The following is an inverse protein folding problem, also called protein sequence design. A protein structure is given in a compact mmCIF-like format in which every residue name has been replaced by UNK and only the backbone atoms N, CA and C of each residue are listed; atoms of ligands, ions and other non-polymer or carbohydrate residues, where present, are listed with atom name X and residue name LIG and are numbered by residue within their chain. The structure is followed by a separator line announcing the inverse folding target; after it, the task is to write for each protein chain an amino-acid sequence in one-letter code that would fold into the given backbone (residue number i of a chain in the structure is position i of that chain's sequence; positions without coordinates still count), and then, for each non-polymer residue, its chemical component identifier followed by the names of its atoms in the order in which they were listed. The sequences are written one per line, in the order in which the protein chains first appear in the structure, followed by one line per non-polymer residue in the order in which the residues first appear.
data_IF_113062819899
#
_entry.id   IF_113062819899
#
_cell.length_a   1.000
_cell.length_b   1.000
_cell.length_c   1.000
_cell.angle_alpha   90.00
_cell.angle_beta   90.00
_cell.angle_gamma   90.00
#
_symmetry.space_group_name_H-M   'P 1'
#
loop_
_entity.id
_entity.type
_entity.pdbx_description
1 polymer ?
#
# COMPACT_ATOMS: atom_id res chain seq x y z
N UNK A 1 27.26 43.93 -13.53
CA UNK A 1 26.23 43.12 -14.08
C UNK A 1 26.52 42.96 -15.86
N UNK A 2 26.76 41.74 -15.97
CA UNK A 2 27.08 41.05 -17.65
C UNK A 2 26.32 40.30 -17.86
N UNK A 3 25.08 40.29 -18.74
CA UNK A 3 24.04 39.67 -19.16
C UNK A 3 24.96 38.08 -20.11
N UNK A 4 24.60 37.24 -20.12
CA UNK A 4 25.48 36.34 -21.15
C UNK A 4 24.92 36.18 -22.82
N UNK A 5 25.61 36.25 -23.79
CA UNK A 5 24.89 36.13 -24.81
C UNK A 5 24.31 35.62 -25.18
N UNK A 6 23.20 36.50 -25.74
CA UNK A 6 21.50 36.33 -26.06
C UNK A 6 20.42 36.42 -25.11
N UNK A 7 21.23 37.01 -23.95
CA UNK A 7 19.94 37.36 -23.16
C UNK A 7 19.22 39.17 -23.40
N UNK A 8 19.43 39.67 -24.49
CA UNK A 8 18.83 40.44 -24.93
C UNK A 8 17.60 41.05 -25.57
N UNK A 9 16.70 41.42 -24.24
CA UNK A 9 15.70 42.07 -24.65
C UNK A 9 15.30 42.97 -25.65
N UNK A 10 14.23 43.10 -26.79
CA UNK A 10 14.10 44.22 -27.37
C UNK A 10 14.44 45.20 -26.87
N UNK A 11 14.25 45.52 -25.49
CA UNK A 11 14.66 47.08 -24.84
C UNK A 11 15.83 47.25 -23.94
N UNK A 12 16.86 46.61 -24.24
CA UNK A 12 17.87 46.37 -23.67
C UNK A 12 17.83 46.32 -22.47
N UNK A 13 17.06 45.58 -21.33
CA UNK A 13 16.77 44.84 -20.19
C UNK A 13 16.87 43.91 -19.89
N UNK A 14 18.07 43.21 -19.27
CA UNK A 14 18.10 41.86 -18.44
C UNK A 14 16.79 41.05 -18.60
N UNK A 15 16.35 39.77 -19.21
CA UNK A 15 15.18 39.44 -18.89
C UNK A 15 15.41 39.01 -17.90
N UNK A 16 14.28 39.21 -16.49
CA UNK A 16 14.55 38.22 -15.27
C UNK A 16 14.04 36.81 -15.54
N UNK A 17 15.22 36.40 -14.88
CA UNK A 17 15.36 34.86 -14.56
C UNK A 17 14.58 34.19 -13.10
N UNK A 18 13.44 34.04 -14.11
CA UNK A 18 12.61 33.57 -12.72
C UNK A 18 13.48 31.62 -11.89
N UNK A 19 13.85 32.04 -11.26
CA UNK A 19 14.65 31.01 -9.87
C UNK A 19 13.42 30.23 -10.07
N UNK A 20 13.52 28.81 -9.96
CA UNK A 20 12.49 27.46 -9.59
C UNK A 20 11.87 27.09 -10.64
N UNK A 21 10.97 25.70 -10.28
CA UNK A 21 10.66 24.98 -11.18
C UNK A 21 9.22 25.29 -12.36
N UNK A 22 9.63 27.01 -12.71
CA UNK A 22 8.62 27.24 -13.58
C UNK A 22 8.40 27.46 -15.06
N UNK A 23 9.28 26.91 -14.91
CA UNK A 23 9.55 26.55 -16.81
C UNK A 23 9.81 24.87 -16.99
N UNK A 24 9.20 24.30 -15.71
CA UNK A 24 9.28 22.78 -15.97
C UNK A 24 7.93 22.23 -16.76
N UNK A 25 8.70 21.55 -17.68
CA UNK A 25 7.49 20.72 -18.56
C UNK A 25 7.61 19.39 -18.40
N UNK A 26 5.94 18.64 -18.88
CA UNK A 26 5.71 17.31 -17.86
C UNK A 26 6.91 16.05 -18.92
N UNK A 27 6.80 15.33 -17.99
CA UNK A 27 7.86 14.41 -17.98
C UNK A 27 6.75 13.08 -18.48
N UNK A 28 7.69 12.31 -19.63
CA UNK A 28 7.02 11.18 -19.99
C UNK A 28 7.68 9.84 -19.05
N UNK A 29 6.13 9.38 -18.37
CA UNK A 29 6.77 8.76 -16.78
C UNK A 29 6.86 7.38 -17.83
N UNK A 30 6.13 7.09 -18.95
CA UNK A 30 6.21 5.83 -19.52
C UNK A 30 6.89 5.91 -20.84
N UNK A 31 8.21 5.87 -20.96
CA UNK A 31 8.59 6.40 -22.29
C UNK A 31 9.60 7.75 -22.87
N UNK A 32 9.77 7.61 -23.84
CA UNK A 32 11.59 8.88 -23.99
C UNK A 32 10.74 10.18 -23.58
N UNK A 33 12.10 11.30 -23.18
CA UNK A 33 11.13 12.31 -23.67
C UNK A 33 12.38 13.06 -23.75
N UNK A 34 12.72 14.14 -24.59
CA UNK A 34 13.53 14.67 -25.24
C UNK A 34 13.94 16.30 -24.69
N UNK A 35 15.16 16.29 -24.62
CA UNK A 35 15.83 17.37 -23.95
C UNK A 35 16.45 18.27 -24.28
N UNK A 36 16.68 19.51 -24.10
CA UNK A 36 17.91 20.84 -24.83
C UNK A 36 18.13 21.45 -23.96
N UNK A 37 19.64 21.29 -23.26
CA UNK A 37 19.72 22.33 -22.03
C UNK A 37 20.74 23.74 -22.65
N UNK A 38 20.92 23.74 -24.27
CA UNK A 38 21.88 24.66 -24.83
C UNK A 38 21.53 25.99 -24.62
N UNK A 39 19.99 26.60 -24.34
CA UNK A 39 19.33 27.52 -24.50
C UNK A 39 18.69 27.97 -22.94
N UNK A 40 18.74 26.87 -22.13
CA UNK A 40 18.45 27.02 -20.57
C UNK A 40 19.39 27.94 -20.02
N UNK A 41 19.04 28.46 -18.83
CA UNK A 41 19.76 29.21 -17.88
C UNK A 41 19.60 28.27 -16.54
N UNK A 42 20.99 28.48 -15.77
CA UNK A 42 21.10 27.92 -14.65
C UNK A 42 19.50 28.55 -13.70
N UNK A 43 18.92 27.71 -13.09
CA UNK A 43 17.50 28.38 -12.59
C UNK A 43 17.26 27.86 -11.49
N UNK A 44 18.22 26.70 -10.62
CA UNK A 44 17.63 25.81 -9.57
C UNK A 44 18.84 26.25 -8.95
N UNK A 45 18.80 26.35 -7.37
CA UNK A 45 20.27 25.42 -6.63
C UNK A 45 20.99 24.57 -6.93
N UNK A 46 21.84 25.03 -6.45
CA UNK A 46 23.37 23.93 -7.01
C UNK A 46 23.09 22.75 -5.96
N UNK A 47 22.21 21.67 -6.51
CA UNK A 47 22.15 20.19 -5.57
C UNK A 47 23.58 19.82 -5.67
N UNK A 48 23.22 18.50 -6.84
CA UNK A 48 24.86 17.58 -7.02
C UNK A 48 25.94 18.06 -7.62
N UNK A 49 25.95 19.39 -8.00
CA UNK A 49 27.59 19.90 -8.35
C UNK A 49 27.89 20.51 -9.52
N UNK A 50 26.29 20.77 -10.44
CA UNK A 50 26.40 21.73 -11.74
C UNK A 50 25.70 22.92 -11.56
N UNK A 51 27.14 24.16 -11.48
CA UNK A 51 26.84 25.64 -11.99
C UNK A 51 26.21 25.04 -13.53
N UNK A 52 25.62 24.50 -14.02
CA UNK A 52 24.96 24.40 -15.93
C UNK A 52 23.23 24.63 -15.79
N UNK A 53 23.07 25.11 -17.16
CA UNK A 53 21.98 25.23 -17.76
C UNK A 53 21.40 23.72 -17.79
N UNK A 54 19.68 23.99 -16.94
CA UNK A 54 18.68 22.98 -16.58
C UNK A 54 17.89 22.73 -17.56
N UNK A 55 17.56 21.83 -18.37
CA UNK A 55 16.22 21.27 -18.21
C UNK A 55 15.08 20.81 -17.39
N UNK A 56 14.38 21.66 -17.22
CA UNK A 56 13.48 20.75 -15.48
C UNK A 56 12.18 20.11 -16.18
N UNK A 57 11.86 19.15 -15.94
CA UNK A 57 10.61 18.45 -15.85
C UNK A 57 10.03 18.16 -14.83
N UNK A 58 8.69 17.54 -14.63
CA UNK A 58 7.57 17.67 -13.78
C UNK A 58 6.91 16.60 -14.01
N UNK A 59 6.45 15.93 -12.80
CA UNK A 59 5.61 14.35 -12.70
C UNK A 59 4.72 14.48 -11.38
N UNK A 60 3.31 13.87 -11.35
CA UNK A 60 2.74 13.55 -10.42
C UNK A 60 2.45 12.18 -10.15
N UNK A 61 2.80 11.57 -8.75
CA UNK A 61 2.68 10.38 -8.54
C UNK A 61 1.18 10.11 -7.48
N UNK A 62 0.53 9.24 -7.77
CA UNK A 62 -0.64 9.23 -7.14
C UNK A 62 -0.53 7.36 -6.24
N UNK A 63 0.52 7.55 -5.91
CA UNK A 63 1.32 6.38 -5.44
C UNK A 63 2.45 5.90 -5.52
N UNK A 64 2.91 4.96 -3.95
CA UNK A 64 4.46 4.97 -4.19
C UNK A 64 4.71 4.10 -5.83
N UNK A 65 5.57 4.19 -6.31
CA UNK A 65 5.89 3.98 -7.43
C UNK A 65 7.98 3.84 -7.60
N UNK A 66 8.12 2.52 -8.28
CA UNK A 66 9.52 2.18 -8.69
C UNK A 66 9.58 2.75 -9.87
N UNK A 67 10.76 3.77 -10.01
CA UNK A 67 11.56 4.25 -11.39
C UNK A 67 12.57 4.01 -11.38
N UNK A 68 12.92 4.00 -13.13
CA UNK A 68 14.07 4.21 -13.57
C UNK A 68 14.34 4.81 -14.27
N UNK A 69 14.79 6.40 -14.23
CA UNK A 69 15.31 7.46 -14.86
C UNK A 69 15.99 7.60 -15.55
N UNK A 70 16.59 7.23 -16.84
CA UNK A 70 17.92 7.20 -17.69
C UNK A 70 17.88 8.06 -18.57
N UNK A 71 19.31 8.75 -18.89
CA UNK A 71 19.64 9.88 -19.92
C UNK A 71 20.13 8.51 -20.93
N UNK A 72 19.26 8.06 -21.78
CA UNK A 72 19.87 7.09 -22.85
C UNK A 72 20.51 7.73 -24.09
N UNK A 73 20.18 8.67 -24.53
CA UNK A 73 20.90 9.78 -25.42
C UNK A 73 21.90 10.54 -25.04
N UNK A 74 22.80 11.22 -25.34
CA UNK A 74 22.97 12.58 -24.95
C UNK A 74 24.48 12.88 -26.02
N UNK A 75 25.10 13.90 -26.26
CA UNK A 75 25.60 14.13 -27.02
C UNK A 75 26.81 15.05 -26.39
N UNK A 76 26.54 15.01 -24.62
CA UNK A 76 27.70 15.67 -23.96
C UNK A 76 27.49 14.98 -22.18
N UNK A 77 28.62 15.09 -21.15
CA UNK A 77 28.33 14.56 -20.31
C UNK A 77 27.43 14.79 -18.79
N UNK A 78 26.59 14.17 -18.48
CA UNK A 78 25.06 14.48 -17.83
C UNK A 78 24.91 14.50 -16.50
N UNK A 79 24.28 15.22 -15.99
CA UNK A 79 24.09 15.05 -14.65
C UNK A 79 22.50 14.93 -13.98
N UNK A 80 22.17 13.81 -13.43
CA UNK A 80 20.37 13.57 -13.62
C UNK A 80 20.25 14.14 -11.84
N UNK A 81 18.90 15.14 -11.20
CA UNK A 81 18.01 15.69 -9.84
C UNK A 81 16.80 14.70 -10.21
N UNK A 82 16.73 14.28 -8.82
CA UNK A 82 15.14 14.08 -8.50
C UNK A 82 14.64 14.93 -7.73
N UNK A 83 14.08 16.01 -7.32
CA UNK A 83 13.52 16.95 -6.29
C UNK A 83 11.83 16.71 -6.15
N UNK A 84 11.49 17.12 -4.59
CA UNK A 84 10.08 17.25 -4.10
C UNK A 84 9.73 18.99 -4.67
N UNK A 85 10.85 19.82 -4.13
CA UNK A 85 10.64 21.14 -4.61
C UNK A 85 11.98 21.86 -5.46
N UNK A 86 12.03 22.69 -5.32
CA UNK A 86 13.28 23.08 -6.41
C UNK A 86 14.19 23.80 -5.52
N UNK A 87 14.51 23.72 -4.30
CA UNK A 87 15.26 23.60 -3.73
C UNK A 87 17.11 22.97 -3.62
N UNK A 88 16.14 21.39 -3.05
CA UNK A 88 17.62 20.41 -2.93
C UNK A 88 16.85 18.85 -4.20
N UNK A 89 18.20 18.40 -4.69
CA UNK A 89 18.50 17.26 -4.78
C UNK A 89 17.83 16.15 -3.84
N UNK A 90 16.89 15.38 -3.76
CA UNK A 90 16.45 13.55 -3.30
C UNK A 90 17.36 13.08 -3.04
N UNK A 91 17.92 12.77 -4.89
CA UNK A 91 18.38 11.61 -5.59
C UNK A 91 18.99 12.19 -6.44
N UNK A 92 20.40 12.38 -6.83
CA UNK A 92 21.39 12.58 -7.71
C UNK A 92 22.13 11.69 -8.02
N UNK A 93 22.74 11.73 -9.77
CA UNK A 93 23.82 10.47 -10.61
C UNK A 93 24.10 11.59 -11.40
N UNK A 94 25.31 11.10 -11.98
CA UNK A 94 26.39 11.46 -12.79
C UNK A 94 26.65 10.88 -14.14
N UNK A 95 26.91 9.60 -13.51
CA UNK A 95 27.49 8.47 -14.20
C UNK A 95 27.43 6.68 -14.27
N UNK A 96 26.38 6.93 -13.67
CA UNK A 96 25.55 5.99 -13.69
C UNK A 96 24.84 4.89 -14.61
N UNK A 97 24.30 5.72 -15.97
CA UNK A 97 24.25 5.36 -16.67
C UNK A 97 25.36 4.66 -17.71
N UNK A 98 24.85 4.77 -19.28
CA UNK A 98 25.91 4.07 -20.03
C UNK A 98 27.10 5.37 -20.44
N UNK A 99 28.43 4.37 -20.53
CA UNK A 99 29.01 5.74 -21.03
C UNK A 99 29.34 7.35 -19.66
N UNK A 100 29.14 8.03 -19.55
CA UNK A 100 29.06 9.38 -19.21
C UNK A 100 27.59 9.59 -18.74
N UNK A 101 26.81 9.15 -19.08
CA UNK A 101 25.40 9.04 -18.98
C UNK A 101 24.59 9.21 -17.68
N UNK A 102 23.85 9.38 -16.85
CA UNK A 102 23.05 9.22 -15.75
C UNK A 102 22.13 8.55 -15.26
N UNK A 103 22.04 8.26 -14.38
CA UNK A 103 20.40 7.15 -14.37
C UNK A 103 20.62 7.20 -12.82
N UNK A 104 18.95 7.48 -12.64
CA UNK A 104 18.65 7.18 -11.25
C UNK A 104 17.61 6.07 -11.15
N UNK A 105 17.77 5.16 -10.19
CA UNK A 105 16.41 3.86 -9.64
C UNK A 105 16.45 4.65 -8.72
N UNK A 106 14.93 4.68 -8.27
CA UNK A 106 14.52 5.33 -7.00
C UNK A 106 13.16 5.06 -6.75
N UNK A 107 12.55 4.57 -5.46
CA UNK A 107 11.55 4.33 -5.17
C UNK A 107 11.01 5.77 -4.70
N UNK A 108 9.51 6.29 -4.72
CA UNK A 108 8.80 7.76 -4.64
C UNK A 108 7.91 7.46 -4.23
N UNK A 109 7.22 8.52 -3.09
CA UNK A 109 6.07 8.33 -2.70
C UNK A 109 4.67 9.28 -3.14
N UNK A 110 3.56 9.22 -3.13
CA UNK A 110 2.56 9.67 -3.75
C UNK A 110 3.30 11.69 -3.87
N UNK A 111 2.90 12.46 -4.80
CA UNK A 111 3.46 13.35 -4.61
C UNK A 111 3.86 14.26 -5.96
N UNK A 112 4.31 15.38 -5.66
CA UNK A 112 4.81 15.85 -6.96
C UNK A 112 6.42 16.19 -7.42
N UNK A 113 6.67 15.80 -8.17
CA UNK A 113 8.46 15.80 -8.46
C UNK A 113 9.06 16.73 -9.59
N UNK A 114 9.92 16.91 -9.70
CA UNK A 114 11.11 17.52 -10.38
C UNK A 114 12.03 16.61 -11.01
N UNK A 115 12.39 16.69 -12.06
CA UNK A 115 13.46 15.54 -12.73
C UNK A 115 14.40 17.21 -13.34
N UNK A 116 15.66 17.21 -12.84
CA UNK A 116 16.60 18.11 -13.44
C UNK A 116 17.48 17.33 -14.22
N UNK A 117 17.56 17.77 -15.39
CA UNK A 117 19.14 17.70 -16.23
C UNK A 117 19.82 18.15 -16.76
N UNK A 118 20.66 18.02 -16.05
CA UNK A 118 21.99 19.38 -16.48
C UNK A 118 23.50 18.43 -16.78
N UNK A 119 24.90 19.11 -17.12
CA UNK A 119 25.51 18.87 -17.38
C UNK A 119 26.89 18.77 -16.29
N UNK A 120 27.45 17.92 -16.52
CA UNK A 120 28.82 17.93 -15.71
C UNK A 120 29.92 19.12 -16.08
N UNK A 121 30.18 20.00 -15.32
CA UNK A 121 31.57 20.36 -15.35
C UNK A 121 31.22 22.01 -16.81
N UNK A 122 29.57 22.18 -16.42
CA UNK A 122 29.23 23.20 -17.51
C UNK A 122 28.70 22.62 -18.72
N UNK A 123 28.83 21.18 -18.68
CA UNK A 123 28.26 20.94 -20.45
C UNK A 123 27.11 20.94 -20.80
N UNK A 124 26.54 20.94 -21.64
CA UNK A 124 25.28 21.12 -22.53
C UNK A 124 25.16 20.96 -23.85
N UNK A 125 23.88 20.41 -24.21
CA UNK A 125 23.16 19.72 -25.37
C UNK A 125 22.09 19.12 -25.31
N UNK A 126 21.62 18.32 -26.54
CA UNK A 126 20.45 17.45 -25.91
C UNK A 126 20.97 16.02 -25.98
N UNK A 127 19.55 15.28 -25.53
CA UNK A 127 19.37 14.16 -25.52
C UNK A 127 17.94 13.73 -25.41
N UNK A 128 18.16 12.41 -24.52
CA UNK A 128 16.49 11.36 -24.68
C UNK A 128 16.93 10.71 -23.26
N UNK A 129 15.78 11.14 -22.32
CA UNK A 129 15.42 10.55 -20.98
C UNK A 129 14.45 9.73 -21.11
N UNK A 130 14.88 8.27 -20.86
CA UNK A 130 14.08 7.08 -20.89
C UNK A 130 13.71 6.86 -19.45
N UNK A 131 12.55 7.61 -19.01
CA UNK A 131 11.11 6.67 -17.95
C UNK A 131 11.20 5.20 -17.95
N UNK A 132 11.08 4.51 -17.34
CA UNK A 132 10.80 3.09 -17.11
C UNK A 132 9.67 3.29 -15.46
N UNK A 133 8.59 3.09 -15.66
CA UNK A 133 7.65 2.59 -14.54
C UNK A 133 7.39 0.96 -14.29
N UNK A 134 8.38 1.20 -12.77
CA UNK A 134 8.41 -0.50 -12.64
C UNK A 134 6.64 -0.71 -11.90
N UNK A 135 5.41 -1.15 -11.91
CA UNK A 135 4.90 -1.54 -11.72
C UNK A 135 5.25 -2.50 -10.22
N UNK A 136 4.79 -1.91 -9.56
CA UNK A 136 5.38 -2.69 -7.91
C UNK A 136 5.40 -4.35 -8.05
N UNK A 137 5.85 -5.40 -8.06
CA UNK A 137 5.35 -6.51 -8.65
C UNK A 137 4.23 -7.24 -8.03
N UNK A 138 3.13 -7.78 -8.71
CA UNK A 138 2.38 -8.70 -8.45
C UNK A 138 1.19 -7.84 -7.22
N UNK A 139 1.45 -6.76 -6.28
CA UNK A 139 0.94 -6.54 -5.26
C UNK A 139 -0.47 -5.66 -5.74
N UNK A 140 -1.58 -5.74 -5.29
CA UNK A 140 -2.75 -4.79 -5.41
C UNK A 140 -2.62 -3.18 -4.55
N UNK A 141 -2.28 -2.42 -5.15
CA UNK A 141 -2.56 -1.05 -4.57
C UNK A 141 -3.22 -1.07 -3.37
N UNK A 142 -2.41 -0.05 -2.63
CA UNK A 142 -3.95 0.26 -1.37
C UNK A 142 -4.63 1.09 -2.01
N UNK A 143 -6.25 0.36 -1.48
CA UNK A 143 -7.13 1.34 -2.22
C UNK A 143 -7.01 2.68 -1.14
N UNK A 144 -7.69 3.42 -2.22
CA UNK A 144 -7.80 5.07 -1.76
C UNK A 144 -8.46 5.22 -0.35
N UNK A 145 -7.94 5.56 0.72
CA UNK A 145 -8.47 5.75 2.28
C UNK A 145 -10.37 6.67 1.68
N UNK A 146 -10.94 5.43 2.50
CA UNK A 146 -11.96 6.09 2.64
C UNK A 146 -13.40 5.71 1.73
N UNK A 147 -13.67 5.24 1.24
CA UNK A 147 -15.28 4.31 1.51
C UNK A 147 -15.53 3.23 1.87
N UNK A 148 -16.01 2.96 2.96
CA UNK A 148 -15.68 1.65 3.97
C UNK A 148 -15.55 0.15 3.21
N UNK A 149 -14.36 -0.40 3.34
CA UNK A 149 -14.27 -1.88 2.77
C UNK A 149 -15.06 -2.84 4.07
N UNK A 150 -16.19 -2.65 4.49
CA UNK A 150 -16.92 -3.27 5.06
C UNK A 150 -17.82 -4.03 4.04
N UNK A 151 -18.64 -5.12 4.70
CA UNK A 151 -19.57 -6.13 4.03
C UNK A 151 -20.71 -6.97 5.13
N UNK A 152 -22.10 -6.73 4.79
CA UNK A 152 -22.78 -7.94 5.89
C UNK A 152 -22.74 -9.17 4.87
N UNK A 153 -22.69 -9.83 6.09
CA UNK A 153 -22.39 -11.26 5.91
C UNK A 153 -21.51 -12.18 6.18
N UNK A 154 -21.42 -13.36 6.03
CA UNK A 154 -20.38 -13.96 5.79
C UNK A 154 -20.03 -14.01 4.26
N UNK A 155 -18.53 -13.83 4.24
CA UNK A 155 -17.67 -14.12 2.81
C UNK A 155 -17.18 -15.17 3.04
N UNK A 156 -17.00 -16.45 1.76
CA UNK A 156 -15.94 -17.32 1.54
C UNK A 156 -14.91 -16.77 0.12
N UNK A 157 -13.94 -17.50 0.69
CA UNK A 157 -12.95 -16.87 -0.32
C UNK A 157 -12.42 -15.43 -0.68
N UNK A 158 -12.21 -14.96 0.86
CA UNK A 158 -11.68 -13.25 1.01
C UNK A 158 -10.48 -12.99 0.99
N UNK A 159 -9.90 -12.57 -0.27
CA UNK A 159 -8.10 -12.14 0.00
C UNK A 159 -7.58 -11.42 0.95
N UNK A 160 -6.97 -12.00 1.48
CA UNK A 160 -6.03 -10.86 2.62
C UNK A 160 -5.79 -9.16 2.36
N UNK A 161 -5.49 -9.53 1.14
CA UNK A 161 -5.01 -8.11 0.39
C UNK A 161 -6.27 -7.37 0.47
N UNK A 162 -7.33 -7.92 0.08
CA UNK A 162 -8.72 -6.67 0.05
C UNK A 162 -9.08 -6.71 1.69
N UNK A 163 -9.14 -7.26 2.44
CA UNK A 163 -8.53 -6.59 3.72
C UNK A 163 -7.96 -5.72 4.60
N UNK A 164 -6.41 -5.87 4.38
CA UNK A 164 -5.50 -4.80 4.44
C UNK A 164 -6.11 -3.77 3.89
N UNK A 165 -6.54 -3.35 2.26
CA UNK A 165 -6.85 -2.75 1.38
C UNK A 165 -7.90 -2.12 2.19
N UNK A 166 -8.67 -2.79 2.90
CA UNK A 166 -9.85 -1.78 3.60
C UNK A 166 -9.65 -1.40 5.11
N UNK A 167 -8.23 -1.01 5.26
CA UNK A 167 -7.66 -0.59 6.58
C UNK A 167 -7.60 -1.44 7.67
N UNK A 168 -7.91 -2.33 7.42
CA UNK A 168 -7.91 -3.37 8.94
C UNK A 168 -6.30 -3.95 8.73
N UNK A 169 -6.20 -4.45 9.96
CA UNK A 169 -4.79 -4.28 10.29
C UNK A 169 -4.90 -6.07 11.07
N UNK A 170 -4.02 -6.95 10.84
CA UNK A 170 -4.37 -8.12 11.89
C UNK A 170 -3.51 -7.80 13.12
N UNK A 171 -4.36 -8.32 14.51
CA UNK A 171 -3.95 -7.89 15.79
C UNK A 171 -4.23 -9.03 16.33
N UNK A 172 -4.09 -10.44 15.75
CA UNK A 172 -3.90 -11.88 16.53
C UNK A 172 -4.40 -12.75 15.25
N UNK A 173 -3.43 -13.80 15.33
CA UNK A 173 -3.42 -14.93 14.99
C UNK A 173 -2.94 -15.49 15.76
N UNK A 174 -2.95 -17.08 15.33
CA UNK A 174 -2.44 -18.94 16.22
C UNK A 174 -3.27 -19.70 15.50
N UNK A 175 -2.75 -21.04 15.54
CA UNK A 175 -3.07 -22.24 14.87
C UNK A 175 -4.02 -22.73 15.60
N UNK A 176 -5.13 -23.72 14.72
CA UNK A 176 -5.99 -24.45 15.38
C UNK A 176 -5.62 -25.37 15.99
N UNK A 177 -4.35 -26.00 16.19
CA UNK A 177 -3.92 -26.68 17.38
C UNK A 177 -3.71 -26.52 19.18
N UNK A 178 -3.76 -25.09 19.07
CA UNK A 178 -3.77 -24.63 20.07
C UNK A 178 -4.86 -23.53 20.67
N UNK A 179 -4.96 -23.62 22.20
CA UNK A 179 -6.08 -22.96 23.11
C UNK A 179 -5.80 -21.30 22.51
N UNK A 180 -6.89 -20.94 21.98
CA UNK A 180 -7.09 -19.49 22.02
C UNK A 180 -7.48 -19.18 23.37
N UNK A 181 -6.85 -17.86 23.75
CA UNK A 181 -7.09 -17.00 24.70
C UNK A 181 -8.18 -15.67 24.52
N UNK A 182 -9.66 -16.05 24.77
CA UNK A 182 -10.13 -14.43 24.75
C UNK A 182 -10.02 -13.26 25.50
N UNK A 183 -8.89 -13.55 26.22
CA UNK A 183 -7.98 -12.31 27.60
C UNK A 183 -7.05 -11.89 26.46
N UNK A 184 -6.48 -12.72 25.75
CA UNK A 184 -5.16 -12.34 25.07
C UNK A 184 -5.85 -11.29 24.13
N UNK A 185 -6.88 -12.11 23.28
CA UNK A 185 -7.45 -11.38 21.73
C UNK A 185 -8.23 -10.14 22.41
N UNK A 186 -8.54 -10.21 23.63
CA UNK A 186 -9.53 -8.96 24.36
C UNK A 186 -8.18 -7.53 24.23
N UNK A 187 -7.40 -8.23 24.22
CA UNK A 187 -6.20 -7.12 24.73
C UNK A 187 -5.35 -6.55 23.28
N UNK A 188 -5.14 -7.81 22.66
CA UNK A 188 -4.80 -7.69 21.45
C UNK A 188 -5.69 -6.74 20.20
N UNK A 189 -6.69 -7.06 20.05
CA UNK A 189 -7.60 -6.60 19.12
C UNK A 189 -8.48 -5.11 19.37
N UNK A 190 -7.86 -3.95 20.26
CA UNK A 190 -8.54 -3.14 20.79
C UNK A 190 -9.92 -2.22 20.26
N UNK A 191 -9.58 -2.18 18.43
CA UNK A 191 -10.07 -1.16 17.68
C UNK A 191 -11.60 -1.48 17.48
N UNK A 192 -12.58 -0.68 16.81
CA UNK A 192 -13.95 -0.52 16.93
C UNK A 192 -14.22 -2.43 15.91
N UNK A 193 -13.78 -2.31 14.95
CA UNK A 193 -14.61 -3.45 14.10
C UNK A 193 -13.56 -4.66 14.08
N UNK A 194 -13.94 -5.91 14.20
CA UNK A 194 -13.13 -7.02 14.07
C UNK A 194 -13.65 -7.63 12.73
N UNK A 195 -12.93 -7.91 12.18
CA UNK A 195 -13.02 -9.38 11.13
C UNK A 195 -12.62 -10.62 11.91
N UNK A 196 -13.34 -11.70 12.13
CA UNK A 196 -12.89 -13.11 12.54
C UNK A 196 -12.94 -14.14 10.83
N UNK A 197 -11.96 -14.79 10.83
CA UNK A 197 -11.55 -15.59 9.76
C UNK A 197 -10.76 -16.85 10.21
N UNK A 198 -10.63 -17.68 8.88
CA UNK A 198 -9.27 -18.17 8.91
C UNK A 198 -9.47 -19.24 7.71
N UNK A 199 -8.17 -20.21 7.97
CA UNK A 199 -7.54 -20.25 6.11
C UNK A 199 -6.51 -21.62 6.97
N UNK A 200 -5.67 -22.55 5.69
CA UNK A 200 -4.88 -22.80 5.84
C UNK A 200 -3.76 -21.95 6.02
N UNK A 201 -2.74 -22.19 6.99
CA UNK A 201 -1.55 -21.61 7.20
C UNK A 201 -0.88 -21.15 5.53
N UNK A 202 -0.69 -19.89 5.23
CA UNK A 202 0.38 -19.37 4.07
C UNK A 202 -1.08 -19.15 2.98
N UNK A 203 -1.79 -19.76 2.99
CA UNK A 203 -2.68 -19.00 2.04
C UNK A 203 -3.40 -17.52 1.70
N UNK A 204 -3.01 -16.93 1.09
CA UNK A 204 -3.29 -15.39 0.60
C UNK A 204 -4.32 -15.03 0.74
N UNK A 205 -5.74 -16.22 0.88
CA UNK A 205 -7.08 -15.68 0.91
C UNK A 205 -7.70 -16.58 2.34
N UNK A 206 -8.51 -15.56 3.10
CA UNK A 206 -9.52 -16.53 4.14
C UNK A 206 -10.17 -17.57 3.02
N UNK A 207 -10.46 -18.68 3.95
CA UNK A 207 -11.58 -19.60 3.61
C UNK A 207 -12.64 -19.32 3.90
N UNK A 208 -12.91 -18.54 5.20
CA UNK A 208 -14.04 -17.59 5.25
C UNK A 208 -14.05 -16.50 6.46
N UNK A 209 -14.84 -15.52 6.26
CA UNK A 209 -14.28 -14.89 7.23
C UNK A 209 -16.45 -13.78 7.19
N UNK A 210 -15.89 -12.82 8.36
CA UNK A 210 -17.21 -12.60 8.97
C UNK A 210 -16.77 -11.25 9.73
N UNK A 211 -17.43 -9.91 10.05
CA UNK A 211 -17.20 -8.70 10.23
C UNK A 211 -18.26 -8.05 11.24
N UNK A 212 -17.93 -7.35 12.20
CA UNK A 212 -18.81 -7.26 13.25
C UNK A 212 -17.97 -5.80 14.18
N UNK A 213 -19.15 -5.33 15.00
CA UNK A 213 -18.31 -4.29 16.10
C UNK A 213 -17.79 -5.23 16.86
N UNK A 214 -16.49 -5.18 17.68
CA UNK A 214 -16.36 -5.22 18.60
C UNK A 214 -16.95 -5.66 20.32
N UNK A 215 -17.73 -5.03 20.27
CA UNK A 215 -18.99 -4.77 20.96
C UNK A 215 -19.50 -6.38 21.12
N UNK A 216 -19.70 -6.32 20.18
CA UNK A 216 -21.18 -7.60 18.78
C UNK A 216 -20.23 -9.12 18.85
N UNK A 217 -19.27 -8.72 18.42
CA UNK A 217 -18.11 -10.04 17.82
C UNK A 217 -17.67 -10.56 19.57
N UNK A 218 -17.28 -10.18 20.10
CA UNK A 218 -16.79 -10.75 21.58
C UNK A 218 -18.29 -10.33 22.81
N UNK A 219 -19.94 -10.50 22.27
CA UNK A 219 -20.61 -10.83 23.46
C UNK A 219 -21.22 -11.53 23.58
N UNK A 220 -21.03 -11.62 25.16
CA UNK A 220 -21.54 -13.20 25.43
C UNK A 220 -23.19 -13.73 24.97
N UNK A 221 -23.20 -15.08 25.32
CA UNK A 221 -24.24 -15.34 24.51
C UNK A 221 -24.47 -16.57 25.61
N UNK A 222 -26.03 -17.05 25.99
CA UNK A 222 -26.22 -18.19 26.80
C UNK A 222 -25.70 -19.37 26.54
N UNK A 223 -24.83 -20.43 27.58
CA UNK A 223 -24.70 -21.99 26.97
C UNK A 223 -25.77 -22.69 26.55
N UNK A 224 -26.42 -22.49 25.38
CA UNK A 224 -27.15 -23.27 24.81
C UNK A 224 -26.66 -23.39 23.49
N UNK A 225 -27.29 -24.77 22.92
CA UNK A 225 -26.98 -25.47 21.78
C UNK A 225 -27.21 -24.25 20.66
N UNK A 226 -28.21 -23.30 20.60
CA UNK A 226 -28.45 -22.75 19.49
C UNK A 226 -28.34 -21.23 19.28
N UNK A 227 -27.93 -20.96 21.38
CA UNK A 227 -28.11 -19.45 21.36
C UNK A 227 -26.92 -18.57 20.85
N UNK A 228 -27.47 -17.73 20.10
CA UNK A 228 -26.93 -16.73 18.62
C UNK A 228 -27.32 -15.13 18.93
N UNK A 229 -26.57 -14.15 18.61
CA UNK A 229 -27.48 -13.01 18.38
C UNK A 229 -26.99 -12.71 16.85
N UNK A 230 -27.59 -11.83 16.01
CA UNK A 230 -27.64 -11.50 14.85
C UNK A 230 -26.66 -9.66 15.00
N UNK A 231 -25.70 -9.80 14.27
CA UNK A 231 -25.11 -8.64 13.96
C UNK A 231 -24.46 -8.21 12.78
N UNK A 232 -24.66 -7.42 11.69
CA UNK A 232 -24.04 -6.96 10.73
C UNK A 232 -24.10 -8.36 9.56
N UNK A 233 -25.44 -9.02 9.23
CA UNK A 233 -25.60 -9.85 8.30
C UNK A 233 -25.64 -11.31 9.08
N UNK A 234 -24.63 -11.61 10.31
CA UNK A 234 -24.25 -12.57 10.60
C UNK A 234 -24.72 -13.04 12.07
N UNK A 235 -24.43 -14.28 12.51
CA UNK A 235 -25.15 -14.65 13.60
C UNK A 235 -23.93 -15.37 14.53
N UNK A 236 -23.53 -14.36 15.29
CA UNK A 236 -22.42 -14.10 16.30
C UNK A 236 -22.62 -14.81 17.85
N UNK A 237 -21.95 -15.80 18.33
CA UNK A 237 -21.88 -16.29 19.23
C UNK A 237 -20.20 -16.54 20.11
N UNK A 238 -20.10 -16.16 21.34
CA UNK A 238 -19.58 -16.04 22.64
C UNK A 238 -19.86 -16.53 23.62
N UNK A 239 -19.12 -17.70 24.16
CA UNK A 239 -19.27 -18.77 25.22
C UNK A 239 -18.07 -18.75 25.86
N UNK A 240 -17.91 -18.27 27.00
CA UNK A 240 -16.92 -18.15 27.76
C UNK A 240 -16.37 -19.95 28.10
N UNK A 241 -14.90 -20.02 28.39
CA UNK A 241 -14.93 -21.80 28.43
C UNK A 241 -15.05 -22.69 27.60
N UNK A 242 -15.99 -22.33 26.47
CA UNK A 242 -16.88 -23.08 25.49
C UNK A 242 -16.73 -22.99 24.29
N UNK A 243 -17.22 -22.59 24.13
CA UNK A 243 -16.86 -21.61 22.30
C UNK A 243 -16.88 -20.68 21.66
N UNK A 244 -16.64 -20.20 20.50
CA UNK A 244 -16.71 -18.98 19.77
C UNK A 244 -16.73 -18.83 18.57
N UNK A 245 -17.62 -18.19 17.72
CA UNK A 245 -17.80 -18.19 15.62
C UNK A 245 -18.70 -17.70 15.66
N UNK A 246 -19.51 -18.13 14.31
CA UNK A 246 -19.84 -17.75 13.48
C UNK A 246 -20.98 -18.51 12.70
N UNK A 247 -21.75 -18.10 12.50
CA UNK A 247 -22.40 -18.91 10.99
C UNK A 247 -23.51 -17.37 9.99
N UNK A 248 -24.04 -17.69 9.32
CA UNK A 248 -24.94 -16.80 8.45
C UNK A 248 -25.93 -16.20 9.64
N UNK A 249 -26.65 -15.23 9.35
CA UNK A 249 -28.04 -14.50 10.01
C UNK A 249 -29.19 -15.43 9.65
N UNK A 250 -29.81 -16.01 10.91
CA UNK A 250 -30.66 -16.69 10.58
C UNK A 250 -30.39 -18.27 10.28
N UNK A 251 -29.15 -18.78 9.65
CA UNK A 251 -28.96 -20.30 9.88
C UNK A 251 -29.32 -20.94 11.14
N UNK A 252 -29.60 -22.16 11.36
CA UNK A 252 -29.73 -23.32 12.38
C UNK A 252 -27.88 -23.19 12.66
N UNK A 253 -27.53 -22.96 14.22
CA UNK A 253 -26.79 -23.37 14.67
C UNK A 253 -26.98 -24.23 16.57
N UNK A 254 -25.51 -25.25 16.10
CA UNK A 254 -26.02 -26.27 17.03
C UNK A 254 -24.35 -26.88 17.46
N UNK A 255 -24.16 -26.00 18.96
CA UNK A 255 -23.34 -26.13 19.44
C UNK A 255 -22.73 -27.07 20.52
N UNK A 256 -22.85 -28.30 20.09
CA UNK A 256 -22.64 -29.20 21.18
C UNK A 256 -20.91 -29.24 21.24
N UNK A 257 -20.63 -28.62 22.57
CA UNK A 257 -19.74 -28.10 22.43
C UNK A 257 -19.20 -26.76 21.31
N UNK A 258 -19.15 -27.33 20.31
CA UNK A 258 -18.96 -26.38 18.86
C UNK A 258 -20.02 -26.74 17.71
N UNK A 259 -20.08 -25.43 16.88
CA UNK A 259 -21.21 -25.67 15.79
C UNK A 259 -21.30 -26.64 14.31
N UNK A 260 -21.44 -27.85 14.95
CA UNK A 260 -21.61 -28.82 14.15
C UNK A 260 -22.23 -29.06 13.19
N UNK A 261 -23.23 -27.60 12.58
CA UNK A 261 -24.53 -27.36 11.88
C UNK A 261 -23.53 -27.46 9.91
N UNK A 262 -24.29 -28.45 8.84
CA UNK A 262 -23.32 -28.34 7.55
C UNK A 262 -23.47 -26.81 7.38
N UNK A 263 -22.59 -26.34 6.16
CA UNK A 263 -22.19 -25.12 5.45
C UNK A 263 -20.83 -25.25 5.63
N UNK A 264 -20.29 -24.52 4.48
CA UNK A 264 -19.15 -23.55 4.48
C UNK A 264 -18.88 -22.28 4.43
N UNK A 265 -20.20 -21.72 5.57
CA UNK A 265 -19.69 -20.36 5.48
C UNK A 265 -19.92 -20.49 7.31
N UNK A 266 -19.11 -21.27 8.12
CA UNK A 266 -19.18 -20.88 9.84
C UNK A 266 -17.66 -21.09 10.52
N UNK A 267 -17.57 -20.44 11.28
CA UNK A 267 -16.51 -20.96 12.10
C UNK A 267 -16.47 -21.07 13.38
N UNK A 268 -16.07 -22.25 13.72
CA UNK A 268 -16.46 -22.39 15.57
C UNK A 268 -15.05 -23.24 15.47
N UNK A 269 -14.77 -22.05 17.45
CA UNK A 269 -12.83 -22.40 17.80
C UNK A 269 -13.83 -22.93 18.90
N UNK A 270 -13.03 -24.04 19.92
CA UNK A 270 -13.20 -23.83 21.18
C UNK A 270 -12.23 -23.16 21.90
N UNK A 271 -12.77 -23.07 23.37
CA UNK A 271 -11.76 -22.19 24.12
C UNK A 271 -11.20 -23.19 25.01
N UNK A 272 -11.52 -24.41 25.25
CA UNK A 272 -11.13 -25.58 26.09
C UNK A 272 -9.95 -26.63 25.25
N UNK A 273 -9.59 -26.57 24.46
CA UNK A 273 -8.77 -27.30 22.87
C UNK A 273 -8.19 -26.97 21.93
N UNK A 274 -9.01 -26.49 20.89
CA UNK A 274 -8.22 -26.15 19.98
C UNK A 274 -9.75 -25.26 18.55
N UNK A 275 -9.31 -25.16 17.76
CA UNK A 275 -10.39 -24.93 16.43
C UNK A 275 -11.05 -25.51 16.22
N UNK A 276 -12.54 -25.89 15.80
CA UNK A 276 -12.96 -26.88 15.15
C UNK A 276 -13.30 -27.05 13.81
N UNK A 277 -13.45 -25.94 13.04
CA UNK A 277 -13.70 -26.05 11.79
C UNK A 277 -13.01 -24.82 11.39
N UNK A 278 -13.52 -24.66 10.04
CA UNK A 278 -12.73 -23.07 8.97
C UNK A 278 -13.86 -23.60 7.69
N UNK A 279 -14.93 -23.13 7.66
CA UNK A 279 -15.72 -23.75 6.84
C UNK A 279 -16.31 -24.99 6.94
N UNK A 280 -16.43 -25.59 5.51
CA UNK A 280 -16.43 -27.37 5.26
C UNK A 280 -15.80 -27.93 6.19
N UNK A 281 -14.51 -27.20 6.46
CA UNK A 281 -13.63 -27.99 6.62
C UNK A 281 -13.72 -28.09 8.68
N UNK A 282 -13.67 -29.56 8.59
CA UNK A 282 -14.29 -29.68 10.29
C UNK A 282 -13.19 -30.45 10.84
N UNK A 283 -13.16 -30.87 12.18
CA UNK A 283 -12.24 -31.55 13.29
C UNK A 283 -10.46 -31.52 13.12
N UNK A 284 -10.91 -29.99 13.37
CA UNK A 284 -9.30 -29.23 13.32
C UNK A 284 -8.76 -28.89 14.44
N UNK A 285 -9.23 -29.50 15.44
CA UNK A 285 -8.54 -29.24 16.96
C UNK A 285 -7.31 -29.53 16.79
N UNK A 286 -6.40 -30.17 16.44
CA UNK A 286 -5.10 -30.63 16.53
C UNK A 286 -4.11 -30.29 15.37
N UNK A 287 -4.86 -29.30 14.37
CA UNK A 287 -4.28 -28.87 13.28
C UNK A 287 -3.51 -27.93 13.19
N UNK A 288 -2.12 -27.93 12.96
CA UNK A 288 -1.30 -26.35 13.18
C UNK A 288 -1.47 -26.30 11.63
N UNK A 289 -1.74 -27.19 10.66
CA UNK A 289 -2.02 -26.47 9.14
C UNK A 289 -3.21 -25.65 9.09
N UNK A 290 -3.93 -25.03 9.73
CA UNK A 290 -4.83 -24.15 9.39
C UNK A 290 -4.88 -23.19 10.76
N UNK A 291 -5.12 -22.35 10.33
CA UNK A 291 -4.69 -20.40 11.33
C UNK A 291 -5.94 -20.11 11.84
N UNK A 292 -6.33 -19.25 12.58
CA UNK A 292 -7.14 -18.91 12.87
C UNK A 292 -6.43 -17.41 13.17
N UNK A 293 -7.57 -16.26 12.10
CA UNK A 293 -6.85 -14.71 12.08
C UNK A 293 -8.27 -13.98 12.76
N UNK A 294 -7.64 -12.92 13.26
CA UNK A 294 -8.65 -11.83 13.91
C UNK A 294 -7.78 -10.38 12.98
N UNK A 295 -8.58 -9.68 12.61
CA UNK A 295 -7.98 -8.26 12.05
C UNK A 295 -8.98 -7.06 12.50
N UNK A 296 -8.41 -5.97 12.90
CA UNK A 296 -9.07 -4.92 13.59
C UNK A 296 -9.09 -3.71 12.47
N UNK A 297 -10.14 -2.95 12.90
CA UNK A 297 -9.83 -1.89 11.96
C UNK A 297 -10.73 0.04 13.20
N UNK A 298 -10.53 0.38 13.03
CA UNK A 298 -10.62 2.11 13.81
C UNK A 298 -12.21 2.54 13.07
N UNK A 299 -13.14 2.99 14.21
CA UNK A 299 -14.50 3.67 13.07
C UNK A 299 -14.93 3.15 12.90
N UNK A 300 -16.39 3.10 11.98
CA UNK A 300 -17.87 2.56 12.25
C UNK A 300 -17.49 1.89 11.17
N UNK A 301 -18.47 0.63 10.96
CA UNK A 301 -18.64 -0.84 10.54
C UNK A 301 -19.24 -0.25 9.46
#
# INVERSE_FOLDING_TARGET
RICADGQWGAWGACERVVRGCGEATPLNLAGDTPFDTRNRVDALPDGCGADSAEQIFSFDLDRTTHLVIEVTQADFDTLLGVREDCEADLFCDDDGGRDTLSKLDVELQPGRYHVVVEGYGAARGRGTLTTTVFAPDDEPDPPPPGELASWAGVRNDVPEAEVLAGGFQRCWSDTYDDVVSPEAVRFQCDADVLLLGCRPVGRGALTVAAMGTRAEVLRPVADTADATHAHNGVAWYFTEGRAWGFAPAGAEVNRNHCDTTAGDQRVCWHLDAGGFRCGDTQWLNDDGTWERVIYQRAGAL
#
